data_IF_149033119814
#
_entry.id   IF_149033119814
#
_cell.length_a   1.000
_cell.length_b   1.000
_cell.length_c   1.000
_cell.angle_alpha   90.00
_cell.angle_beta   90.00
_cell.angle_gamma   90.00
#
_symmetry.space_group_name_H-M   'P 1'
#
loop_
_entity.id
_entity.type
_entity.pdbx_description
1 polymer ?
#
# COMPACT_ATOMS: atom_id res chain seq x y z
N UNK A 1 -13.09 -20.43 -17.85
CA UNK A 1 -12.59 -19.96 -16.63
C UNK A 1 -12.65 -20.68 -15.78
N UNK A 2 -12.05 -20.81 -14.80
CA UNK A 2 -11.75 -21.65 -13.29
C UNK A 2 -12.29 -20.61 -12.21
N UNK A 3 -13.06 -20.56 -11.33
CA UNK A 3 -12.89 -19.55 -10.11
C UNK A 3 -12.88 -20.58 -8.95
N UNK A 4 -11.72 -20.21 -8.08
CA UNK A 4 -11.42 -20.53 -6.98
C UNK A 4 -11.66 -19.34 -5.68
N UNK A 5 -12.66 -19.31 -5.05
CA UNK A 5 -12.76 -18.37 -3.93
C UNK A 5 -11.23 -18.59 -2.66
N UNK A 6 -10.61 -17.31 -2.61
CA UNK A 6 -9.61 -17.50 -1.39
C UNK A 6 -9.79 -17.83 -0.02
N UNK A 7 -11.24 -17.67 0.41
CA UNK A 7 -11.66 -17.67 1.51
C UNK A 7 -13.26 -17.69 2.01
N UNK A 8 -13.62 -18.23 2.73
CA UNK A 8 -14.85 -18.02 3.43
C UNK A 8 -15.16 -17.71 5.23
N UNK A 9 -15.82 -17.06 5.59
CA UNK A 9 -15.99 -17.14 7.21
C UNK A 9 -16.91 -18.03 7.69
N UNK A 10 -16.14 -18.41 8.92
CA UNK A 10 -15.94 -19.95 9.71
C UNK A 10 -16.53 -19.81 11.15
N UNK A 11 -17.94 -20.32 11.42
CA UNK A 11 -18.96 -20.80 10.52
C UNK A 11 -20.22 -20.51 10.03
N UNK A 12 -20.10 -20.71 8.38
CA UNK A 12 -21.41 -19.39 7.56
C UNK A 12 -21.43 -20.16 6.72
N UNK A 13 -22.53 -19.87 5.65
CA UNK A 13 -22.70 -21.06 4.83
C UNK A 13 -22.65 -19.82 3.52
N UNK A 14 -22.66 -20.63 2.82
CA UNK A 14 -22.53 -19.37 1.62
C UNK A 14 -23.37 -19.11 0.91
N UNK A 15 -24.76 -19.56 1.08
CA UNK A 15 -25.97 -18.62 1.12
C UNK A 15 -26.14 -17.92 1.68
N UNK A 16 -25.39 -17.00 2.86
CA UNK A 16 -25.85 -16.57 3.64
C UNK A 16 -25.38 -15.26 2.85
N UNK A 17 -25.86 -13.74 3.39
CA UNK A 17 -26.43 -12.29 2.65
C UNK A 17 -24.41 -11.90 3.18
N UNK A 18 -23.75 -12.10 4.30
CA UNK A 18 -22.62 -11.63 4.55
C UNK A 18 -21.46 -12.83 4.12
N UNK A 19 -21.88 -13.92 3.11
CA UNK A 19 -20.58 -14.73 3.22
C UNK A 19 -19.96 -14.04 1.94
N UNK A 20 -18.48 -14.26 1.66
CA UNK A 20 -17.49 -13.88 0.56
C UNK A 20 -17.81 -14.38 -0.84
N UNK A 21 -18.78 -15.49 -0.95
CA UNK A 21 -18.87 -16.14 -1.77
C UNK A 21 -19.99 -15.01 -2.60
N UNK A 22 -21.04 -15.06 -1.32
CA UNK A 22 -22.12 -14.30 -2.05
C UNK A 22 -21.95 -13.01 -2.59
N UNK A 23 -20.50 -12.35 -2.01
CA UNK A 23 -20.55 -10.64 -2.49
C UNK A 23 -19.21 -10.85 -3.96
N UNK A 24 -18.94 -11.94 -3.81
CA UNK A 24 -18.07 -12.46 -5.23
C UNK A 24 -19.42 -12.79 -6.44
N UNK A 25 -20.16 -13.77 -5.90
CA UNK A 25 -21.55 -13.60 -7.23
C UNK A 25 -22.04 -12.61 -7.95
N UNK A 26 -22.39 -11.68 -6.63
CA UNK A 26 -23.04 -10.54 -7.12
C UNK A 26 -22.28 -9.34 -7.93
N UNK A 27 -20.72 -9.46 -7.81
CA UNK A 27 -20.29 -8.51 -8.18
C UNK A 27 -19.24 -8.96 -9.25
N UNK A 28 -19.37 -10.06 -9.44
CA UNK A 28 -18.77 -10.67 -10.45
C UNK A 28 -19.40 -11.90 -11.43
N UNK A 29 -19.73 -13.21 -10.49
CA UNK A 29 -20.17 -14.16 -11.36
C UNK A 29 -21.47 -14.39 -11.82
N UNK A 30 -22.55 -13.09 -11.11
CA UNK A 30 -23.47 -13.05 -11.96
C UNK A 30 -24.02 -12.03 -13.32
N UNK A 31 -22.68 -11.47 -13.42
CA UNK A 31 -21.94 -11.13 -14.65
C UNK A 31 -21.41 -11.26 -15.75
N UNK A 32 -20.88 -12.50 -15.71
CA UNK A 32 -19.55 -13.42 -16.57
C UNK A 32 -20.45 -14.55 -17.13
N UNK A 33 -20.38 -14.96 -18.34
CA UNK A 33 -20.86 -16.45 -18.63
C UNK A 33 -20.08 -17.83 -18.59
N UNK A 34 -19.80 -17.52 -16.91
CA UNK A 34 -19.37 -18.79 -16.00
C UNK A 34 -20.52 -19.93 -15.67
N UNK A 35 -19.60 -21.29 -15.89
CA UNK A 35 -20.49 -22.40 -15.68
C UNK A 35 -20.29 -22.68 -14.35
N UNK A 36 -21.45 -23.08 -13.58
CA UNK A 36 -21.31 -22.84 -11.73
C UNK A 36 -20.29 -24.21 -11.44
N UNK A 37 -20.58 -25.39 -12.41
CA UNK A 37 -19.47 -26.21 -12.14
C UNK A 37 -17.66 -26.11 -11.74
N UNK A 38 -17.44 -24.62 -12.43
CA UNK A 38 -16.16 -24.27 -12.69
C UNK A 38 -15.70 -22.94 -11.37
N UNK A 39 -17.03 -22.95 -10.58
CA UNK A 39 -16.53 -22.28 -9.15
C UNK A 39 -16.94 -23.31 -7.86
N UNK A 40 -15.91 -22.85 -7.59
CA UNK A 40 -15.19 -23.16 -6.23
C UNK A 40 -14.68 -22.24 -5.36
N UNK A 41 -15.45 -22.89 -3.55
CA UNK A 41 -15.35 -21.59 -2.91
C UNK A 41 -15.04 -22.83 -1.62
N UNK A 42 -14.63 -22.21 -0.59
CA UNK A 42 -14.61 -22.52 1.15
C UNK A 42 -16.13 -22.72 1.66
N UNK A 43 -16.40 -23.88 2.13
CA UNK A 43 -17.49 -24.49 2.39
C UNK A 43 -17.02 -23.79 4.03
N UNK A 44 -18.24 -22.83 4.38
CA UNK A 44 -17.94 -22.59 6.12
C UNK A 44 -18.90 -23.65 6.80
N UNK A 45 -19.97 -24.52 6.29
CA UNK A 45 -20.44 -25.49 7.11
C UNK A 45 -20.06 -26.56 7.20
N UNK A 46 -18.54 -26.86 6.77
CA UNK A 46 -17.93 -28.06 7.45
C UNK A 46 -18.00 -28.38 8.61
N UNK A 47 -18.02 -29.58 9.04
CA UNK A 47 -18.06 -30.07 10.20
C UNK A 47 -16.49 -30.15 10.93
N UNK A 48 -16.02 -29.73 12.16
CA UNK A 48 -14.56 -29.01 12.52
C UNK A 48 -13.79 -30.47 12.68
N UNK A 49 -14.03 -31.27 12.76
CA UNK A 49 -13.30 -32.77 13.10
C UNK A 49 -13.10 -32.98 11.66
N UNK A 50 -13.23 -32.65 10.31
CA UNK A 50 -13.26 -32.65 9.21
C UNK A 50 -12.78 -31.61 8.21
N UNK A 51 -12.37 -30.81 9.08
CA UNK A 51 -12.05 -29.18 7.84
C UNK A 51 -10.53 -29.58 7.24
N UNK A 52 -9.44 -30.41 8.41
CA UNK A 52 -8.26 -30.38 8.01
C UNK A 52 -8.25 -30.72 6.50
N UNK A 53 -9.14 -32.18 6.83
CA UNK A 53 -9.34 -33.51 5.28
C UNK A 53 -9.88 -32.03 4.39
N UNK A 54 -10.62 -31.57 4.16
CA UNK A 54 -11.50 -30.82 3.50
C UNK A 54 -10.31 -29.36 3.01
N UNK A 55 -9.56 -29.11 3.96
CA UNK A 55 -9.10 -27.98 3.39
C UNK A 55 -7.35 -28.50 2.45
N UNK A 56 -7.30 -30.07 3.04
CA UNK A 56 -6.37 -30.73 2.04
C UNK A 56 -7.26 -30.90 0.61
N UNK A 57 -7.91 -31.52 0.56
CA UNK A 57 -8.77 -31.81 -0.83
C UNK A 57 -8.80 -30.39 -1.41
N UNK A 58 -9.40 -29.21 -0.64
CA UNK A 58 -9.25 -27.89 -1.34
C UNK A 58 -8.50 -27.65 -2.50
N UNK A 59 -6.86 -27.87 -1.62
CA UNK A 59 -5.74 -27.89 -2.68
C UNK A 59 -5.08 -28.99 -3.74
N UNK A 60 -5.48 -29.51 -3.61
CA UNK A 60 -5.54 -31.13 -4.47
C UNK A 60 -6.25 -30.79 -5.49
N UNK A 61 -7.72 -30.23 -4.83
CA UNK A 61 -8.44 -29.55 -6.65
C UNK A 61 -8.16 -28.15 -7.51
N UNK A 62 -7.42 -27.58 -6.14
CA UNK A 62 -6.12 -26.59 -7.38
C UNK A 62 -5.22 -27.01 -8.14
N UNK A 63 -4.89 -28.48 -7.92
CA UNK A 63 -3.49 -28.72 -8.02
C UNK A 63 -4.00 -29.91 -9.74
N UNK A 64 -4.97 -30.18 -9.38
CA UNK A 64 -5.97 -31.17 -10.45
C UNK A 64 -5.98 -30.51 -11.70
N UNK A 65 -6.33 -28.90 -11.41
CA UNK A 65 -6.50 -28.40 -12.93
C UNK A 65 -5.49 -27.02 -12.64
N UNK A 66 -4.25 -27.73 -12.54
CA UNK A 66 -2.84 -27.10 -12.42
C UNK A 66 -2.33 -26.29 -12.27
N UNK A 67 -2.84 -25.97 -11.32
CA UNK A 67 -2.85 -24.79 -9.77
C UNK A 67 -3.50 -23.46 -10.80
N UNK A 68 -3.15 -22.41 -10.25
CA UNK A 68 -3.51 -20.89 -10.36
C UNK A 68 -3.16 -20.66 -11.36
N UNK A 69 -3.70 -19.76 -12.47
CA UNK A 69 -2.86 -18.78 -13.21
C UNK A 69 -2.63 -17.28 -13.01
N UNK A 70 -4.06 -16.76 -12.14
CA UNK A 70 -4.00 -15.77 -11.85
C UNK A 70 -4.59 -15.46 -10.42
N UNK A 71 -3.66 -14.59 -9.37
CA UNK A 71 -4.31 -14.30 -8.58
C UNK A 71 -4.41 -12.62 -8.26
N UNK A 72 -5.94 -12.82 -7.67
CA UNK A 72 -6.21 -11.19 -7.54
C UNK A 72 -6.45 -11.07 -6.00
N UNK A 73 -5.53 -9.85 -5.09
CA UNK A 73 -5.71 -9.61 -4.16
C UNK A 73 -6.24 -8.63 -4.08
N UNK A 74 -6.77 -8.49 -2.66
CA UNK A 74 -6.51 -7.05 -2.24
C UNK A 74 -5.59 -6.95 -0.92
N UNK A 75 -5.15 -5.95 0.13
CA UNK A 75 -4.50 -5.63 0.79
C UNK A 75 -5.18 -5.03 2.74
N UNK A 76 -5.27 -6.03 3.27
CA UNK A 76 -5.64 -5.35 4.50
C UNK A 76 -5.15 -4.96 5.46
N UNK A 77 -5.57 -3.78 6.43
CA UNK A 77 -4.52 -2.90 7.13
C UNK A 77 -3.87 -2.95 8.07
N UNK A 78 -3.82 -4.49 8.01
CA UNK A 78 -2.38 -5.02 8.92
C UNK A 78 -1.75 -6.01 8.10
N UNK A 79 -1.78 -6.00 6.69
CA UNK A 79 -0.78 -6.66 5.45
C UNK A 79 -0.93 -7.71 5.23
N UNK A 80 -2.08 -8.24 5.68
CA UNK A 80 -2.74 -9.63 5.15
C UNK A 80 -3.41 -9.69 3.75
N UNK A 81 -2.99 -10.62 3.45
CA UNK A 81 -3.33 -10.83 1.80
C UNK A 81 -4.33 -12.18 2.10
N UNK A 82 -5.81 -12.40 1.60
CA UNK A 82 -6.55 -12.97 2.21
C UNK A 82 -7.17 -13.12 3.25
N UNK A 83 -7.01 -14.29 4.25
CA UNK A 83 -7.10 -14.04 5.60
C UNK A 83 -5.75 -14.64 6.30
N UNK A 84 -4.97 -14.38 5.76
CA UNK A 84 -3.24 -14.52 6.02
C UNK A 84 -3.02 -13.27 6.96
N UNK A 85 -3.51 -13.52 8.54
CA UNK A 85 -2.80 -12.33 8.87
C UNK A 85 -1.45 -12.64 9.68
N UNK A 86 -1.33 -11.65 10.27
CA UNK A 86 0.58 -11.19 10.82
C UNK A 86 0.40 -13.01 11.70
N UNK A 87 1.93 -13.27 11.71
CA UNK A 87 2.25 -14.46 11.79
C UNK A 87 1.90 -15.68 10.82
N UNK A 88 1.21 -15.25 9.93
CA UNK A 88 1.30 -16.37 8.47
C UNK A 88 2.42 -16.96 7.91
N UNK A 89 3.11 -18.00 8.04
CA UNK A 89 4.05 -18.54 7.16
C UNK A 89 4.40 -18.31 5.79
N UNK A 90 5.46 -18.81 5.12
CA UNK A 90 5.18 -18.37 3.82
C UNK A 90 4.74 -19.74 3.21
N UNK A 91 4.86 -21.14 4.08
CA UNK A 91 4.73 -22.25 3.89
C UNK A 91 3.39 -23.02 3.94
N UNK A 92 2.34 -21.74 4.74
CA UNK A 92 1.01 -21.95 4.90
C UNK A 92 0.33 -22.32 3.71
N UNK A 93 -0.86 -23.38 3.74
CA UNK A 93 -1.68 -23.67 2.88
C UNK A 93 -3.15 -23.39 3.21
N UNK A 94 -4.26 -23.90 2.43
CA UNK A 94 -5.47 -23.69 2.83
C UNK A 94 -5.62 -24.40 4.13
N UNK A 95 -6.35 -23.46 5.15
CA UNK A 95 -6.67 -23.89 6.63
C UNK A 95 -7.72 -23.03 7.39
N UNK A 96 -8.05 -23.37 8.21
CA UNK A 96 -8.64 -22.93 9.33
C UNK A 96 -7.76 -21.76 9.98
N UNK A 97 -8.63 -20.59 10.27
CA UNK A 97 -7.28 -19.36 10.95
C UNK A 97 -8.14 -19.28 12.03
N UNK A 98 -8.01 -18.47 12.54
CA UNK A 98 -8.78 -17.45 13.56
C UNK A 98 -8.16 -16.17 13.35
N UNK A 99 -9.24 -15.36 13.39
CA UNK A 99 -9.32 -13.72 12.86
C UNK A 99 -9.04 -13.02 13.87
N UNK A 100 -8.01 -11.69 13.65
CA UNK A 100 -7.52 -10.99 14.50
C UNK A 100 -8.91 -9.78 15.00
N UNK A 101 -8.33 -9.08 16.31
CA UNK A 101 -9.05 -8.11 15.78
C UNK A 101 -9.50 -7.17 15.27
N UNK A 102 -8.49 -7.36 14.55
CA UNK A 102 -8.81 -5.91 13.69
C UNK A 102 -9.67 -6.22 11.99
N UNK A 103 -9.16 -7.22 12.11
CA UNK A 103 -9.97 -7.91 11.06
C UNK A 103 -11.22 -8.47 11.42
N UNK A 104 -11.62 -8.70 12.31
CA UNK A 104 -13.08 -9.02 13.12
C UNK A 104 -13.73 -7.64 13.22
N UNK A 105 -13.11 -6.44 13.93
CA UNK A 105 -13.74 -5.20 13.51
C UNK A 105 -13.85 -4.43 12.32
N UNK A 106 -13.14 -5.15 11.09
CA UNK A 106 -13.41 -4.48 9.96
C UNK A 106 -14.71 -5.36 9.29
N UNK A 107 -15.03 -6.46 9.50
CA UNK A 107 -15.87 -7.42 9.46
C UNK A 107 -17.07 -7.28 9.86
N UNK A 108 -17.16 -6.65 11.06
CA UNK A 108 -18.51 -6.31 12.31
C UNK A 108 -19.30 -5.31 11.36
N UNK A 109 -18.35 -4.28 10.60
CA UNK A 109 -19.11 -3.38 9.75
C UNK A 109 -20.57 -4.75 8.46
N UNK A 110 -20.13 -5.13 7.95
CA UNK A 110 -20.84 -6.33 7.41
C UNK A 110 -22.03 -7.40 8.12
N UNK A 111 -21.24 -7.59 9.52
CA UNK A 111 -22.13 -8.57 10.22
C UNK A 111 -22.92 -7.45 11.38
N UNK A 112 -22.93 -6.22 11.00
CA UNK A 112 -23.63 -5.21 12.18
C UNK A 112 -23.39 -5.14 13.57
N UNK A 113 -22.74 -6.26 14.11
CA UNK A 113 -21.91 -6.22 15.21
C UNK A 113 -20.45 -7.20 15.30
N UNK A 114 -19.64 -6.83 16.47
CA UNK A 114 -18.72 -7.46 17.11
C UNK A 114 -19.07 -9.02 17.37
N UNK A 115 -20.01 -9.70 17.76
CA UNK A 115 -21.00 -10.53 18.09
C UNK A 115 -21.11 -11.23 17.49
N UNK A 116 -21.90 -11.18 16.42
CA UNK A 116 -21.94 -11.39 15.29
C UNK A 116 -21.40 -11.68 14.06
N UNK A 117 -20.14 -11.19 14.03
CA UNK A 117 -19.05 -11.70 13.45
C UNK A 117 -18.36 -12.72 13.41
N UNK A 118 -18.19 -13.94 12.73
CA UNK A 118 -17.50 -15.02 12.33
C UNK A 118 -15.84 -14.82 13.31
N UNK A 119 -15.66 -15.60 14.14
CA UNK A 119 -14.07 -15.82 14.94
C UNK A 119 -13.28 -16.24 13.85
N UNK A 120 -13.78 -17.02 13.17
CA UNK A 120 -12.79 -18.20 11.90
C UNK A 120 -12.77 -18.04 10.60
N UNK A 121 -12.18 -18.44 10.02
CA UNK A 121 -11.92 -18.44 8.21
C UNK A 121 -11.39 -19.83 7.75
N UNK A 122 -12.13 -20.26 6.77
CA UNK A 122 -11.47 -20.97 5.81
C UNK A 122 -10.48 -19.81 5.00
N UNK A 123 -9.26 -19.94 5.01
CA UNK A 123 -8.20 -19.50 3.59
C UNK A 123 -7.22 -19.94 3.24
N UNK A 124 -7.13 -20.08 1.74
CA UNK A 124 -6.07 -20.15 1.36
C UNK A 124 -5.07 -19.43 1.72
N UNK A 125 -3.54 -20.34 1.90
CA UNK A 125 -1.74 -20.01 2.42
C UNK A 125 -1.74 -19.25 1.67
N UNK A 126 -0.24 -18.72 2.23
CA UNK A 126 0.51 -18.08 1.51
C UNK A 126 1.40 -18.41 0.49
N UNK A 127 1.43 -20.05 0.36
CA UNK A 127 1.94 -20.83 -0.67
C UNK A 127 1.32 -20.95 -1.95
N UNK A 128 -0.15 -21.25 -1.02
CA UNK A 128 -0.85 -21.71 -2.35
C UNK A 128 -1.31 -20.50 -3.39
N UNK A 129 -1.02 -19.35 -2.69
CA UNK A 129 -1.29 -18.00 -3.15
C UNK A 129 -0.02 -17.29 -4.16
N UNK A 130 0.85 -17.77 -3.77
CA UNK A 130 2.37 -17.30 -4.27
C UNK A 130 2.36 -18.38 -5.27
N UNK A 131 2.01 -19.79 -5.35
CA UNK A 131 1.94 -21.14 -6.27
C UNK A 131 1.24 -20.14 -7.79
N UNK A 132 0.82 -19.07 -7.82
CA UNK A 132 -0.05 -18.80 -9.16
C UNK A 132 0.73 -18.43 -9.61
N UNK A 133 1.09 -18.34 -11.04
CA UNK A 133 1.93 -18.11 -11.84
C UNK A 133 1.62 -16.49 -12.22
N UNK A 134 0.99 -15.45 -11.87
CA UNK A 134 0.50 -14.25 -11.62
C UNK A 134 -0.45 -14.24 -10.56
N UNK A 135 0.58 -13.14 -10.14
CA UNK A 135 -0.47 -12.24 -8.42
C UNK A 135 -0.55 -10.66 -9.08
N UNK A 136 -1.84 -10.88 -8.78
CA UNK A 136 -2.14 -8.97 -8.65
C UNK A 136 -2.67 -8.35 -7.64
N UNK A 137 -1.67 -7.35 -6.70
CA UNK A 137 -2.40 -7.26 -5.38
C UNK A 137 -2.56 -5.55 -5.72
N UNK A 138 -3.90 -5.34 -5.23
CA UNK A 138 -4.97 -3.90 -5.66
C UNK A 138 -5.12 -3.31 -4.42
N UNK A 139 -5.31 -2.03 -4.46
CA UNK A 139 -5.11 -1.55 -3.79
C UNK A 139 -5.46 0.17 -3.66
N UNK A 140 -6.42 0.81 -2.79
CA UNK A 140 -6.87 2.45 -3.60
C UNK A 140 -7.07 3.15 -2.55
N UNK A 141 -7.01 4.54 -2.57
CA UNK A 141 -7.20 5.24 -1.03
C UNK A 141 -6.09 5.27 -0.37
N UNK A 142 -5.51 6.73 0.53
CA UNK A 142 -4.55 6.97 1.27
C UNK A 142 -4.26 6.41 2.11
N UNK A 143 -5.74 5.76 3.14
CA UNK A 143 -5.47 4.45 4.80
C UNK A 143 -4.70 3.19 3.72
N UNK A 144 -4.33 2.96 2.69
CA UNK A 144 -3.60 1.87 2.75
C UNK A 144 -1.91 2.25 2.29
N UNK A 145 -1.28 3.59 1.83
CA UNK A 145 0.00 4.50 1.52
C UNK A 145 1.00 3.51 2.63
N UNK A 146 0.46 3.81 3.73
CA UNK A 146 1.43 3.04 5.10
C UNK A 146 1.88 1.69 4.39
N UNK A 147 0.58 0.92 4.30
CA UNK A 147 0.70 -0.85 4.58
C UNK A 147 1.51 -0.87 2.69
N UNK A 148 1.04 -0.12 2.22
CA UNK A 148 1.68 -0.05 0.29
C UNK A 148 2.86 -0.50 0.57
N UNK A 149 3.21 0.44 0.95
CA UNK A 149 5.34 1.11 1.77
C UNK A 149 5.88 0.14 2.42
N UNK A 150 5.09 -0.73 3.23
CA UNK A 150 6.03 -1.66 4.14
C UNK A 150 6.03 -2.94 3.62
N UNK A 151 4.56 -3.40 2.56
CA UNK A 151 4.80 -4.27 1.35
C UNK A 151 5.16 -3.84 0.56
N UNK A 152 5.71 -3.39 -0.17
CA UNK A 152 6.61 -3.17 -1.62
C UNK A 152 8.36 -2.47 -1.35
N UNK A 153 8.12 -1.93 -0.50
CA UNK A 153 9.69 -1.74 -0.07
C UNK A 153 10.03 -2.11 1.63
N UNK A 154 9.49 -2.51 2.18
CA UNK A 154 9.99 -2.91 3.80
C UNK A 154 10.15 -4.53 3.43
N UNK A 155 11.16 -4.51 4.40
CA UNK A 155 11.72 -6.06 4.48
C UNK A 155 10.45 -7.36 4.77
N UNK A 156 10.99 -8.44 3.73
CA UNK A 156 10.10 -9.59 4.27
C UNK A 156 9.62 -9.80 5.34
N UNK A 157 8.74 -10.44 5.93
CA UNK A 157 7.79 -10.71 7.47
C UNK A 157 6.68 -11.59 7.35
N UNK A 158 6.59 -11.99 8.52
CA UNK A 158 5.51 -13.03 8.64
C UNK A 158 4.81 -11.77 9.23
N UNK A 159 5.25 -10.40 9.92
CA UNK A 159 4.24 -9.69 10.71
C UNK A 159 3.64 -9.08 9.67
N UNK A 160 4.08 -8.98 8.42
CA UNK A 160 3.33 -8.27 7.27
C UNK A 160 2.98 -9.12 5.96
N UNK A 161 2.51 -10.54 5.77
CA UNK A 161 2.22 -11.70 4.81
C UNK A 161 2.23 -11.07 3.19
N UNK A 162 1.32 -9.50 2.59
CA UNK A 162 1.66 -9.52 1.67
C UNK A 162 3.16 -8.72 1.61
N UNK A 163 4.22 -8.65 2.23
CA UNK A 163 5.28 -8.48 2.00
C UNK A 163 6.25 -9.69 1.39
N UNK A 164 5.91 -10.99 1.50
CA UNK A 164 6.31 -12.12 0.41
C UNK A 164 5.80 -11.95 -0.68
N UNK A 165 4.77 -10.97 -1.23
CA UNK A 165 4.70 -10.93 -2.73
C UNK A 165 5.64 -10.41 -3.70
N UNK A 166 7.17 -9.77 -2.74
CA UNK A 166 8.31 -9.58 -3.25
C UNK A 166 9.35 -10.77 -3.79
N UNK A 167 8.90 -11.78 -3.31
CA UNK A 167 9.71 -13.17 -3.80
C UNK A 167 9.05 -13.66 -5.13
N UNK A 168 7.75 -12.81 -5.42
CA UNK A 168 7.02 -13.62 -6.32
C UNK A 168 7.58 -13.03 -7.81
N UNK A 169 7.77 -13.58 -8.62
CA UNK A 169 8.37 -13.81 -10.19
C UNK A 169 7.91 -12.70 -11.20
N UNK A 170 6.78 -12.65 -10.88
CA UNK A 170 5.44 -12.22 -11.44
C UNK A 170 4.09 -11.69 -10.92
N UNK A 171 4.75 -10.58 -9.57
CA UNK A 171 3.64 -9.66 -8.87
C UNK A 171 3.61 -8.46 -9.14
N UNK A 172 2.34 -7.99 -9.72
CA UNK A 172 1.68 -6.92 -9.73
C UNK A 172 1.12 -6.60 -8.99
N UNK A 173 1.33 -4.32 -8.72
CA UNK A 173 0.42 -4.18 -7.74
C UNK A 173 -0.02 -3.03 -8.13
N UNK A 174 -1.29 -2.95 -8.41
CA UNK A 174 -1.91 -1.71 -8.93
C UNK A 174 -2.84 -0.86 -8.01
N UNK A 175 -2.11 0.22 -8.47
CA UNK A 175 -2.52 1.55 -7.19
C UNK A 175 -3.00 2.67 -7.75
N UNK A 176 -3.90 3.26 -6.98
CA UNK A 176 -4.27 4.34 -7.37
C UNK A 176 -3.41 5.64 -6.69
N UNK A 177 -2.49 6.89 -7.34
CA UNK A 177 -2.44 8.06 -6.33
C UNK A 177 -2.19 7.92 -5.07
N UNK A 178 -3.66 7.43 -4.26
CA UNK A 178 -3.37 7.70 -2.92
C UNK A 178 -3.10 6.93 -2.34
N UNK A 179 -2.98 5.71 -2.62
CA UNK A 179 -2.43 4.52 -2.31
C UNK A 179 -0.71 4.48 -2.29
N UNK A 180 -0.31 4.84 -3.56
CA UNK A 180 1.08 4.77 -3.76
C UNK A 180 1.80 5.70 -2.98
N UNK A 181 1.22 6.91 -2.78
CA UNK A 181 1.62 8.46 -1.81
C UNK A 181 3.05 7.92 -1.23
N UNK A 182 3.24 6.80 -0.41
CA UNK A 182 4.13 7.13 0.74
C UNK A 182 5.67 6.15 -0.29
N UNK A 183 5.09 5.62 -1.34
CA UNK A 183 6.67 4.88 -2.28
C UNK A 183 7.55 5.96 -2.67
N UNK A 184 8.52 5.23 -2.52
CA UNK A 184 9.88 6.07 -2.39
C UNK A 184 9.82 6.68 -4.13
N UNK A 185 9.26 5.58 -5.03
CA UNK A 185 9.19 5.94 -6.22
C UNK A 185 8.34 7.79 -6.67
N UNK A 186 7.25 7.71 -5.82
CA UNK A 186 5.85 9.01 -6.21
C UNK A 186 6.60 10.14 -5.02
N UNK A 187 7.47 9.66 -3.84
CA UNK A 187 8.01 10.97 -3.12
C UNK A 187 9.42 11.29 -3.41
N UNK A 188 10.11 10.24 -3.89
CA UNK A 188 11.64 10.49 -4.11
C UNK A 188 12.05 9.71 -5.54
N UNK A 189 11.40 10.12 -6.97
CA UNK A 189 12.12 9.26 -8.22
C UNK A 189 13.30 9.19 -8.21
N UNK A 190 14.10 10.31 -7.84
CA UNK A 190 15.60 10.22 -8.23
C UNK A 190 16.37 9.36 -7.67
N UNK A 191 15.33 8.38 -6.34
CA UNK A 191 16.67 7.34 -5.93
C UNK A 191 16.13 6.19 -6.43
N UNK A 192 15.05 5.92 -7.47
CA UNK A 192 15.12 4.67 -7.52
C UNK A 192 14.69 4.37 -9.40
N UNK A 193 15.10 5.84 -10.42
CA UNK A 193 14.59 5.60 -11.68
C UNK A 193 15.86 7.18 -12.17
N UNK A 194 16.05 7.83 -13.47
CA UNK A 194 16.14 9.03 -13.69
C UNK A 194 14.55 9.30 -13.84
N UNK A 195 14.73 10.87 -13.65
CA UNK A 195 13.23 11.79 -13.84
C UNK A 195 13.55 12.92 -14.59
N UNK A 196 11.87 13.39 -14.81
CA UNK A 196 12.41 14.56 -15.88
C UNK A 196 12.25 15.74 -14.61
N UNK A 197 13.46 16.53 -14.82
CA UNK A 197 13.31 17.75 -13.92
C UNK A 197 12.63 18.67 -14.24
N UNK A 198 11.45 18.93 -13.28
CA UNK A 198 11.06 20.41 -13.41
C UNK A 198 11.50 21.00 -11.73
N UNK A 199 10.78 22.60 -11.79
CA UNK A 199 11.30 23.41 -10.40
C UNK A 199 10.63 22.70 -9.28
N UNK A 200 9.51 22.16 -9.20
CA UNK A 200 8.76 21.22 -8.20
C UNK A 200 9.56 20.31 -7.44
N UNK A 201 10.30 19.25 -8.73
CA UNK A 201 10.73 18.51 -8.46
C UNK A 201 12.08 18.55 -7.99
N UNK A 202 13.07 19.59 -8.22
CA UNK A 202 14.29 19.93 -7.78
C UNK A 202 13.89 20.73 -6.16
N UNK A 203 13.13 21.32 -6.23
CA UNK A 203 12.65 22.33 -4.43
C UNK A 203 12.57 20.98 -3.83
N UNK A 204 11.89 19.92 -4.20
CA UNK A 204 11.70 19.00 -3.08
C UNK A 204 12.77 18.27 -2.80
N UNK A 205 13.74 17.92 -3.70
CA UNK A 205 14.47 17.35 -4.34
C UNK A 205 15.97 17.97 -2.87
N UNK A 206 15.91 19.07 -2.96
CA UNK A 206 16.58 19.68 -2.23
C UNK A 206 16.66 19.97 -0.89
N UNK A 207 15.10 20.26 -0.95
CA UNK A 207 14.22 20.65 0.76
C UNK A 207 15.00 18.74 1.80
N UNK A 208 14.57 17.75 0.57
CA UNK A 208 14.84 16.41 1.24
C UNK A 208 16.44 16.49 1.89
N UNK A 209 17.37 16.84 0.69
CA UNK A 209 18.79 16.75 0.93
C UNK A 209 19.04 17.93 2.34
N UNK A 210 18.76 18.82 2.35
CA UNK A 210 18.89 19.89 3.58
C UNK A 210 18.28 18.89 4.92
N UNK A 211 17.36 18.40 4.90
CA UNK A 211 16.57 17.47 6.10
C UNK A 211 17.08 16.05 6.43
N UNK A 212 18.44 16.08 5.25
CA UNK A 212 18.79 14.53 5.20
C UNK A 212 20.44 14.82 5.98
N UNK A 213 20.66 15.95 5.39
CA UNK A 213 22.30 16.45 5.53
C UNK A 213 21.94 17.18 6.64
N UNK A 214 20.94 17.84 7.55
CA UNK A 214 21.10 18.63 8.39
C UNK A 214 21.97 20.07 8.01
N UNK A 215 21.93 20.16 6.55
CA UNK A 215 22.69 21.32 6.28
C UNK A 215 21.97 22.42 5.94
N UNK A 216 21.87 23.87 5.90
CA UNK A 216 21.16 24.78 5.16
C UNK A 216 21.25 24.82 3.80
N UNK A 217 20.67 25.08 2.45
CA UNK A 217 20.33 25.13 1.00
C UNK A 217 21.70 25.72 0.53
N UNK A 218 22.42 26.66 1.22
CA UNK A 218 23.69 27.22 0.50
C UNK A 218 25.10 26.67 1.07
N UNK A 219 24.90 25.77 1.84
CA UNK A 219 25.88 24.73 2.33
C UNK A 219 26.33 23.49 1.81
N UNK A 220 25.17 23.54 1.24
CA UNK A 220 25.17 21.71 0.37
C UNK A 220 25.88 21.64 -0.75
N UNK A 221 26.82 20.69 -0.99
CA UNK A 221 27.94 20.59 -1.93
C UNK A 221 27.37 19.95 -2.92
N UNK A 222 29.20 19.58 -3.99
CA UNK A 222 29.04 18.59 -4.96
C UNK A 222 28.70 16.93 -4.26
N UNK A 223 29.54 17.00 -3.56
CA UNK A 223 29.89 15.95 -2.64
C UNK A 223 28.33 15.07 -2.41
N UNK A 224 27.96 16.27 -1.31
CA UNK A 224 26.19 15.67 -0.90
C UNK A 224 24.81 14.93 -1.60
N UNK A 225 25.34 16.19 -2.76
CA UNK A 225 24.46 15.90 -4.44
C UNK A 225 24.83 14.30 -5.27
N UNK A 226 26.16 13.97 -5.11
CA UNK A 226 26.71 12.42 -5.48
C UNK A 226 26.57 11.79 -4.91
N UNK A 227 26.37 11.69 -3.57
CA UNK A 227 26.09 10.78 -2.35
C UNK A 227 24.79 10.29 -2.21
N UNK A 228 23.62 11.66 -2.68
CA UNK A 228 22.25 11.12 -2.52
C UNK A 228 21.70 10.91 -3.38
N UNK A 229 22.51 10.62 -4.91
CA UNK A 229 21.43 10.52 -5.84
C UNK A 229 20.91 11.69 -7.08
N UNK A 230 21.66 12.63 -6.99
CA UNK A 230 21.59 14.09 -7.22
C UNK A 230 22.33 14.54 -8.39
N UNK A 231 23.11 13.50 -8.59
CA UNK A 231 23.92 13.71 -9.97
C UNK A 231 23.90 14.72 -10.64
N UNK A 232 22.54 14.25 -11.67
CA UNK A 232 21.85 14.76 -12.72
C UNK A 232 21.94 16.17 -12.33
N UNK A 233 21.60 16.29 -11.17
CA UNK A 233 21.15 18.07 -11.12
C UNK A 233 22.51 18.81 -11.01
N UNK A 234 23.30 18.48 -11.01
CA UNK A 234 24.59 18.64 -10.95
C UNK A 234 25.25 18.90 -12.38
N UNK A 235 24.83 17.45 -13.40
CA UNK A 235 24.94 18.09 -14.80
C UNK A 235 24.11 19.14 -15.28
N UNK A 236 22.91 19.19 -15.42
CA UNK A 236 21.93 19.92 -15.82
C UNK A 236 22.21 20.86 -15.11
N UNK A 237 22.98 21.63 -13.94
CA UNK A 237 23.10 22.97 -13.61
C UNK A 237 24.92 23.45 -13.42
N UNK A 238 25.80 22.50 -13.62
CA UNK A 238 27.10 22.70 -13.25
C UNK A 238 27.71 22.54 -12.23
N UNK A 239 27.11 22.79 -11.27
CA UNK A 239 27.65 22.66 -9.88
C UNK A 239 26.57 22.85 -8.88
N UNK A 240 26.25 22.08 -7.05
CA UNK A 240 25.87 22.52 -6.24
C UNK A 240 25.28 23.85 -6.24
N UNK A 241 26.18 24.77 -6.05
CA UNK A 241 25.98 25.98 -5.87
C UNK A 241 24.84 26.77 -7.09
N UNK A 242 25.08 26.45 -8.15
CA UNK A 242 24.21 27.39 -9.29
C UNK A 242 22.75 26.78 -8.57
N UNK A 243 22.24 25.32 -8.05
CA UNK A 243 21.20 24.72 -7.71
C UNK A 243 20.41 25.38 -6.67
N UNK A 244 21.50 25.72 -6.03
CA UNK A 244 21.16 25.99 -4.33
C UNK A 244 21.08 27.46 -4.39
N UNK A 245 21.85 27.79 -5.05
CA UNK A 245 21.15 29.41 -5.51
C UNK A 245 19.93 29.52 -6.06
N UNK A 246 19.54 29.01 -6.83
CA UNK A 246 18.22 29.01 -7.89
C UNK A 246 17.28 28.29 -6.60
N UNK A 247 17.23 27.64 -6.09
CA UNK A 247 16.54 26.98 -5.04
C UNK A 247 15.82 28.15 -3.82
N UNK A 248 17.28 28.48 -3.73
CA UNK A 248 17.31 29.38 -2.45
C UNK A 248 16.17 31.19 -2.58
N UNK A 249 16.38 31.69 -4.05
CA UNK A 249 15.96 32.58 -4.74
C UNK A 249 14.92 32.58 -4.94
N UNK A 250 13.70 31.12 -5.64
CA UNK A 250 12.79 30.64 -5.87
C UNK A 250 12.09 30.54 -4.23
N UNK A 251 12.41 30.30 -2.85
CA UNK A 251 11.93 30.04 -2.04
C UNK A 251 11.53 31.49 -1.35
N UNK A 252 12.55 32.21 -1.31
CA UNK A 252 12.75 33.63 -1.18
C UNK A 252 11.66 34.66 -1.53
N UNK A 253 11.31 34.01 -2.99
CA UNK A 253 10.50 35.16 -3.70
C UNK A 253 9.46 34.64 -3.57
N UNK A 254 9.20 33.06 -3.25
CA UNK A 254 7.81 32.78 -2.84
C UNK A 254 7.35 33.27 -1.15
N UNK A 255 8.61 33.48 -0.12
CA UNK A 255 7.81 33.76 0.79
C UNK A 255 7.98 35.01 1.09
N UNK A 256 8.80 35.92 0.10
CA UNK A 256 8.63 37.59 0.40
C UNK A 256 7.25 37.80 -0.80
N UNK A 257 6.90 37.21 -1.94
CA UNK A 257 5.71 37.28 -2.77
C UNK A 257 4.26 37.08 -1.90
N UNK A 258 4.22 36.60 -0.95
CA UNK A 258 3.22 36.02 -0.27
C UNK A 258 3.05 37.66 0.36
N UNK A 259 1.24 37.80 0.26
CA UNK A 259 0.22 38.88 0.69
C UNK A 259 0.60 38.68 2.06
N UNK A 260 1.66 38.77 2.63
CA UNK A 260 2.31 39.15 4.58
C UNK A 260 1.10 40.03 4.53
N UNK A 261 0.49 39.81 5.86
CA UNK A 261 -0.12 40.93 6.53
C UNK A 261 -0.16 42.14 6.70
N UNK A 262 -0.47 43.03 6.75
CA UNK A 262 -0.15 44.63 7.03
C UNK A 262 0.66 44.98 8.44
N UNK A 263 1.79 45.35 8.77
CA UNK A 263 1.85 45.80 9.92
C UNK A 263 1.46 46.21 10.52
N UNK A 264 0.95 45.99 11.98
CA UNK A 264 0.25 46.63 12.49
C UNK A 264 0.87 48.04 13.83
N UNK A 265 -0.04 48.82 13.85
CA UNK A 265 0.70 50.32 14.35
C UNK A 265 1.31 50.12 15.70
N UNK A 266 1.73 48.49 16.31
CA UNK A 266 3.02 48.40 16.93
C UNK A 266 4.09 47.70 16.83
N UNK A 267 4.08 48.00 15.34
CA UNK A 267 5.18 46.88 14.81
C UNK A 267 5.21 45.68 14.90
N UNK A 268 4.21 44.93 14.92
CA UNK A 268 3.69 43.16 14.86
C UNK A 268 3.33 43.00 13.64
N UNK A 269 3.94 42.24 13.12
CA UNK A 269 3.18 41.21 12.18
C UNK A 269 2.00 40.39 12.53
N UNK A 270 0.88 40.40 11.63
CA UNK A 270 -0.11 39.77 12.17
C UNK A 270 -0.20 39.26 10.40
N UNK A 271 -1.06 37.84 10.14
CA UNK A 271 -1.00 37.71 8.62
C UNK A 271 -2.53 37.49 8.67
N UNK A 272 -3.06 38.08 7.64
CA UNK A 272 -4.29 38.39 6.92
C UNK A 272 -5.06 37.15 6.90
N UNK A 273 -5.99 37.00 7.87
CA UNK A 273 -6.74 35.20 7.73
C UNK A 273 -7.34 35.15 6.47
N UNK A 274 -7.16 36.38 5.52
CA UNK A 274 -8.17 35.74 4.36
C UNK A 274 -8.27 35.08 3.29
N UNK A 275 -6.85 34.16 3.36
CA UNK A 275 -6.35 33.19 2.24
C UNK A 275 -6.32 31.81 3.12
N UNK A 276 -6.32 30.49 2.41
CA UNK A 276 -5.76 29.31 2.96
C UNK A 276 -3.94 29.28 3.15
N UNK A 277 -3.55 29.49 4.01
CA UNK A 277 -2.04 28.80 4.21
C UNK A 277 -1.87 27.98 3.40
N UNK A 278 -0.54 27.84 2.93
CA UNK A 278 -0.61 26.42 2.31
C UNK A 278 -0.13 25.45 3.47
N UNK A 279 -0.66 24.04 3.53
CA UNK A 279 -0.69 23.47 4.85
C UNK A 279 0.56 23.09 5.03
N UNK A 280 1.59 23.13 4.27
CA UNK A 280 3.00 23.27 5.27
C UNK A 280 4.35 24.14 4.72
N UNK A 281 4.19 25.07 6.01
CA UNK A 281 5.59 26.11 5.51
C UNK A 281 6.83 25.54 6.58
N UNK A 282 7.73 25.27 5.68
CA UNK A 282 8.74 24.91 6.65
C UNK A 282 9.47 26.35 6.50
N UNK A 283 10.21 26.66 7.92
CA UNK A 283 10.53 27.77 8.01
C UNK A 283 12.02 27.07 8.45
N UNK A 284 13.20 27.32 7.96
CA UNK A 284 14.60 27.32 8.18
C UNK A 284 14.99 28.89 8.79
N UNK A 285 14.84 28.67 10.21
CA UNK A 285 15.31 29.46 11.03
C UNK A 285 17.29 29.48 10.58
N UNK A 286 17.73 30.49 10.42
CA UNK A 286 19.28 30.56 10.35
C UNK A 286 20.19 30.74 11.79
N UNK A 287 20.37 29.57 12.53
CA UNK A 287 21.00 29.79 13.62
C UNK A 287 22.46 28.73 13.91
#
# INVERSE_FOLDING_TARGET
>A
VIVFNMYEYYPLSSDAINSNFNALKEMLLDHIDIDKQNIFTPDGTIAKDTIFEYCRLYEQRIESFGGIDIALLGIGRVGNIAFNEPGSRLNSTTRLILLDNASRNEASKIFGTLDNTPISSITMGVSTILGAKKVYLLAWGENKAAMIKECVEGPISDTIPASYLQTHNNAHVALDLSAAMNLTRIQRPWLVTSCEWNDKLIRSAIVWLCQLTGKPILKLTNKDYNENGLSELLALYGSAYNVNIKIFNDLQHTITGWPGGKPNADDTYRPERAKPYPKRVIIFSPH
#
